data_IF_357208146026
#
_entry.id   IF_357208146026
#
_cell.length_a   1.000
_cell.length_b   1.000
_cell.length_c   1.000
_cell.angle_alpha   90.00
_cell.angle_beta   90.00
_cell.angle_gamma   90.00
#
_symmetry.space_group_name_H-M   'P 1'
#
loop_
_entity.id
_entity.type
_entity.pdbx_description
1 polymer ?
#
# COMPACT_ATOMS: atom_id res chain seq x y z
N UNK A 1 10.55 -3.58 -28.63
CA UNK A 1 10.78 -2.57 -27.29
C UNK A 1 11.74 -1.96 -27.49
N UNK A 2 13.06 -2.33 -28.39
CA UNK A 2 14.23 -1.66 -28.38
C UNK A 2 14.29 0.05 -28.74
N UNK A 3 13.03 -0.09 -30.20
CA UNK A 3 13.07 1.64 -30.35
C UNK A 3 12.91 2.32 -29.34
N UNK A 4 12.24 1.77 -28.29
CA UNK A 4 11.72 2.89 -27.45
C UNK A 4 12.58 3.42 -26.08
N UNK A 5 13.01 2.44 -25.95
CA UNK A 5 14.10 2.41 -24.50
C UNK A 5 15.41 3.24 -25.70
N UNK A 6 15.55 3.29 -26.68
CA UNK A 6 16.63 4.06 -27.86
C UNK A 6 16.39 5.58 -27.34
N UNK A 7 14.93 6.09 -27.86
CA UNK A 7 14.75 7.29 -28.04
C UNK A 7 13.95 7.68 -26.35
N UNK A 8 13.83 7.36 -25.16
CA UNK A 8 13.57 7.29 -24.16
C UNK A 8 14.79 8.08 -23.44
N UNK A 9 16.44 7.66 -24.01
CA UNK A 9 17.83 7.38 -23.94
C UNK A 9 18.03 8.71 -24.14
N UNK A 10 17.79 9.21 -25.54
CA UNK A 10 18.70 10.06 -26.37
C UNK A 10 18.10 11.55 -26.12
N UNK A 11 16.52 11.55 -25.48
CA UNK A 11 16.60 12.72 -25.72
C UNK A 11 15.61 13.02 -23.50
N UNK A 12 15.75 12.49 -22.68
CA UNK A 12 15.38 12.13 -21.54
C UNK A 12 16.34 11.91 -20.43
N UNK A 13 17.59 10.92 -20.96
CA UNK A 13 18.50 10.92 -19.91
C UNK A 13 18.16 9.45 -18.92
N UNK A 14 16.69 8.94 -19.41
CA UNK A 14 15.82 8.51 -18.27
C UNK A 14 16.91 6.93 -18.21
N UNK A 15 17.55 6.29 -16.57
CA UNK A 15 18.03 5.38 -16.59
C UNK A 15 16.73 4.03 -16.95
N UNK A 16 17.50 3.03 -17.48
CA UNK A 16 16.34 2.27 -17.35
C UNK A 16 15.76 1.44 -16.10
N UNK A 17 16.51 1.49 -14.96
CA UNK A 17 15.99 1.82 -13.73
C UNK A 17 14.82 2.67 -13.41
N UNK A 18 14.77 3.33 -13.77
CA UNK A 18 14.05 4.58 -14.36
C UNK A 18 12.57 4.25 -14.19
N UNK A 19 12.40 3.49 -15.54
CA UNK A 19 11.45 2.85 -16.28
C UNK A 19 10.73 1.67 -15.77
N UNK A 20 11.79 1.29 -15.11
CA UNK A 20 11.39 -0.05 -14.20
C UNK A 20 10.19 0.27 -13.15
N UNK A 21 10.76 1.47 -12.37
CA UNK A 21 10.24 1.72 -11.31
C UNK A 21 9.17 2.54 -11.32
N UNK A 22 8.87 3.13 -12.42
CA UNK A 22 7.61 3.65 -13.28
C UNK A 22 6.81 2.55 -13.20
N UNK A 23 6.87 1.55 -14.02
CA UNK A 23 6.34 0.01 -13.95
C UNK A 23 5.88 -0.31 -13.19
N UNK A 24 6.77 -0.55 -12.21
CA UNK A 24 6.56 -0.78 -11.10
C UNK A 24 5.48 -0.36 -10.15
N UNK A 25 5.91 0.90 -9.95
CA UNK A 25 4.60 1.75 -9.07
C UNK A 25 3.15 1.95 -10.07
N UNK A 26 3.13 1.87 -11.09
CA UNK A 26 1.88 1.02 -12.15
C UNK A 26 1.26 0.24 -11.48
N UNK A 27 2.18 -0.31 -11.56
CA UNK A 27 0.94 -2.27 -11.46
C UNK A 27 1.04 -1.90 -10.14
N UNK A 28 1.46 -1.67 -8.88
CA UNK A 28 1.34 -1.39 -7.51
C UNK A 28 -0.23 -0.65 -7.54
N UNK A 29 -0.22 0.87 -7.97
CA UNK A 29 -1.98 1.72 -8.39
C UNK A 29 -2.90 0.39 -8.96
N UNK A 30 -2.30 -0.40 -9.92
CA UNK A 30 -3.58 -0.99 -10.55
C UNK A 30 -4.20 -1.98 -9.58
N UNK A 31 -3.05 -2.79 -8.87
CA UNK A 31 -3.50 -3.50 -8.10
C UNK A 31 -4.37 -3.15 -6.86
N UNK A 32 -3.88 -2.22 -6.20
CA UNK A 32 -4.43 -1.14 -5.25
C UNK A 32 -5.85 -1.41 -5.39
N UNK A 33 -5.49 -0.30 -6.79
CA UNK A 33 -7.29 0.10 -6.99
C UNK A 33 -8.06 -1.09 -7.21
N UNK A 34 -7.90 -2.06 -8.10
CA UNK A 34 -8.65 -3.54 -7.96
C UNK A 34 -9.03 -4.25 -7.03
N UNK A 35 -7.89 -4.36 -5.76
CA UNK A 35 -8.46 -4.68 -4.32
C UNK A 35 -9.35 -3.73 -4.12
N UNK A 36 -8.97 -2.19 -3.93
CA UNK A 36 -10.42 -1.54 -3.40
C UNK A 36 -11.86 -1.82 -4.07
N UNK A 37 -11.89 -2.01 -5.20
CA UNK A 37 -13.07 -1.93 -5.96
C UNK A 37 -13.60 -3.40 -5.40
N UNK A 38 -12.91 -4.34 -5.31
CA UNK A 38 -13.17 -5.66 -4.35
C UNK A 38 -13.82 -5.19 -3.19
N UNK A 39 -13.14 -4.98 -2.17
CA UNK A 39 -13.68 -4.68 -1.02
C UNK A 39 -15.16 -4.18 -0.66
N UNK A 40 -15.10 -2.80 -1.69
CA UNK A 40 -16.09 -1.94 -1.55
C UNK A 40 -17.37 -2.92 -2.40
N UNK A 41 -17.33 -3.53 -3.59
CA UNK A 41 -18.48 -4.33 -3.82
C UNK A 41 -17.92 -5.99 -3.09
N UNK A 42 -17.40 -5.99 -2.32
CA UNK A 42 -17.92 -6.92 -1.31
C UNK A 42 -19.21 -6.45 -0.29
N UNK A 43 -18.45 -5.59 0.20
CA UNK A 43 -19.10 -4.31 1.38
C UNK A 43 -20.54 -4.02 0.88
N UNK A 44 -20.76 -3.42 -0.46
CA UNK A 44 -22.22 -2.84 -1.25
C UNK A 44 -22.97 -4.21 -1.22
N UNK A 45 -22.62 -5.71 -1.32
CA UNK A 45 -23.81 -6.73 -1.41
C UNK A 45 -23.86 -7.28 0.20
N UNK A 46 -23.24 -7.64 1.24
CA UNK A 46 -23.44 -7.96 2.23
C UNK A 46 -23.88 -7.20 3.36
N UNK A 47 -23.86 -5.40 3.39
CA UNK A 47 -24.30 -4.43 4.17
C UNK A 47 -25.36 -3.77 4.02
N UNK A 48 -26.61 -3.79 4.39
CA UNK A 48 -27.70 -2.86 3.32
C UNK A 48 -27.87 -1.53 4.92
N UNK A 49 -27.03 -1.54 5.94
CA UNK A 49 -26.66 -0.21 6.77
C UNK A 49 -25.66 0.59 6.42
N UNK A 50 -26.43 1.93 6.29
CA UNK A 50 -25.31 3.47 5.78
C UNK A 50 -24.43 3.36 6.51
N UNK A 51 -24.57 3.35 7.92
CA UNK A 51 -23.58 3.29 9.01
C UNK A 51 -22.06 2.54 8.97
N UNK A 52 -22.50 1.58 8.29
CA UNK A 52 -21.29 0.41 8.02
C UNK A 52 -20.97 0.34 6.23
N UNK A 53 -21.50 0.89 5.67
CA UNK A 53 -21.09 1.30 4.44
C UNK A 53 -20.20 2.42 4.12
N UNK A 54 -20.39 3.51 5.20
CA UNK A 54 -19.57 4.52 4.99
C UNK A 54 -18.19 4.37 5.54
N UNK A 55 -18.44 3.54 6.74
CA UNK A 55 -17.11 3.54 7.72
C UNK A 55 -16.02 2.48 6.19
N UNK A 56 -17.32 1.15 5.91
CA UNK A 56 -15.80 0.84 4.47
C UNK A 56 -15.26 1.66 3.86
N UNK A 57 -15.84 2.24 3.17
CA UNK A 57 -15.24 3.07 2.10
C UNK A 57 -14.24 4.08 2.64
N UNK A 58 -14.57 4.35 4.27
CA UNK A 58 -13.77 5.23 4.62
C UNK A 58 -12.36 4.77 5.38
N UNK A 59 -12.42 3.11 5.75
CA UNK A 59 -11.25 2.53 6.23
C UNK A 59 -10.81 1.64 5.04
N UNK A 60 -11.34 1.82 3.86
CA UNK A 60 -10.74 1.03 2.30
C UNK A 60 -9.72 1.83 1.83
N UNK A 61 -10.00 3.52 1.94
CA UNK A 61 -9.35 4.55 1.62
C UNK A 61 -8.00 4.54 2.22
N UNK A 62 -7.83 4.71 3.59
CA UNK A 62 -7.26 4.59 4.60
C UNK A 62 -6.03 3.73 4.37
N UNK A 63 -6.51 2.27 4.52
CA UNK A 63 -5.27 1.34 4.27
C UNK A 63 -5.22 1.11 2.75
N UNK A 64 -5.72 1.33 1.83
CA UNK A 64 -5.09 1.78 0.32
C UNK A 64 -4.50 2.79 0.52
N UNK A 65 -4.19 3.97 0.89
CA UNK A 65 -3.03 4.94 0.84
C UNK A 65 -2.27 4.82 1.44
N UNK A 66 -2.57 3.97 3.07
CA UNK A 66 -1.19 3.72 3.64
C UNK A 66 -0.09 2.31 2.95
N UNK A 67 -1.03 1.43 2.57
CA UNK A 67 0.09 0.08 2.03
C UNK A 67 0.46 0.58 0.04
N UNK A 68 -0.11 1.86 -0.28
CA UNK A 68 0.60 2.40 -1.29
C UNK A 68 1.40 3.11 -0.92
N UNK A 69 1.16 4.25 0.35
CA UNK A 69 2.38 4.74 0.45
C UNK A 69 3.78 3.74 0.75
N UNK A 70 3.40 2.47 1.58
CA UNK A 70 4.79 1.37 1.99
C UNK A 70 5.19 0.91 0.98
N UNK A 71 4.21 0.75 0.19
CA UNK A 71 4.43 -0.05 -1.66
C UNK A 71 5.42 0.68 -2.28
N UNK A 72 4.84 2.09 -2.60
CA UNK A 72 5.37 3.03 -3.34
C UNK A 72 6.47 3.11 -2.75
N UNK A 73 6.86 3.98 -1.82
CA UNK A 73 8.29 4.07 -0.89
C UNK A 73 9.53 3.19 -1.19
N UNK A 74 8.77 1.73 -1.15
CA UNK A 74 9.56 0.22 -1.30
C UNK A 74 10.59 0.05 -2.76
N UNK A 75 9.29 1.05 -3.92
CA UNK A 75 9.82 0.49 -5.29
C UNK A 75 11.16 1.80 -5.15
N UNK A 76 11.17 3.13 -4.94
CA UNK A 76 12.12 3.91 -4.58
C UNK A 76 13.14 3.86 -4.32
N UNK A 77 13.06 3.87 -3.30
CA UNK A 77 13.94 4.01 -1.83
C UNK A 77 14.44 2.10 -1.43
N UNK A 78 15.63 1.74 -1.77
CA UNK A 78 16.33 0.17 -1.55
C UNK A 78 16.62 0.26 -0.46
N UNK A 79 16.72 0.74 0.70
CA UNK A 79 16.52 0.47 2.17
C UNK A 79 15.38 0.58 3.04
N UNK A 80 14.26 0.91 1.88
CA UNK A 80 12.86 0.77 2.85
C UNK A 80 12.52 -0.55 3.60
N UNK A 81 13.18 -1.79 2.84
CA UNK A 81 12.81 -2.73 3.65
C UNK A 81 13.47 -3.16 5.17
N UNK A 82 14.48 -2.49 5.23
CA UNK A 82 15.01 -2.55 6.64
C UNK A 82 14.59 -1.54 7.59
N UNK A 83 13.51 -0.35 7.19
CA UNK A 83 13.14 0.68 8.15
C UNK A 83 11.90 -0.21 8.27
N UNK A 84 11.21 -1.20 7.01
CA UNK A 84 9.85 -1.16 7.60
C UNK A 84 10.18 -2.68 8.43
N UNK A 85 10.93 -3.30 8.04
CA UNK A 85 11.29 -4.78 9.27
C UNK A 85 11.60 -3.99 10.63
N UNK A 86 12.44 -2.76 11.15
CA UNK A 86 12.79 -2.67 12.18
C UNK A 86 11.21 -2.34 13.04
N UNK A 87 10.67 -1.05 11.97
CA UNK A 87 9.01 -0.25 12.75
C UNK A 87 8.60 -1.78 12.88
N UNK A 88 8.44 -3.06 12.06
CA UNK A 88 7.44 -4.07 12.42
C UNK A 88 8.49 -4.47 13.57
N UNK A 89 8.97 -4.25 13.96
CA UNK A 89 9.95 -5.18 15.25
C UNK A 89 9.61 -4.08 16.23
N UNK A 90 9.16 -3.06 16.28
CA UNK A 90 8.85 -1.88 17.16
C UNK A 90 7.14 -2.38 17.32
N UNK A 91 6.66 -2.26 16.50
CA UNK A 91 5.28 -2.32 16.64
C UNK A 91 5.01 -3.87 17.09
N UNK A 92 5.65 -4.75 16.98
CA UNK A 92 5.21 -5.93 17.57
C UNK A 92 5.87 -6.00 19.46
N UNK A 93 6.67 -5.47 19.51
CA UNK A 93 7.00 -4.65 20.96
C UNK A 93 6.01 -3.84 21.81
N UNK A 94 5.65 -3.10 20.85
CA UNK A 94 4.67 -2.23 21.68
C UNK A 94 3.32 -3.04 21.77
N UNK A 95 2.64 -3.84 21.05
CA UNK A 95 2.12 -4.80 20.85
C UNK A 95 1.69 -5.93 22.42
N UNK A 96 3.33 -6.49 22.14
CA UNK A 96 3.40 -7.02 23.53
C UNK A 96 3.08 -6.12 24.68
N UNK A 97 3.83 -5.34 24.68
CA UNK A 97 3.49 -4.17 25.86
C UNK A 97 2.50 -4.02 26.34
N UNK A 98 1.51 -3.53 25.46
CA UNK A 98 -0.23 -3.51 25.63
C UNK A 98 -1.20 -4.32 25.46
N UNK A 99 -0.50 -5.31 25.56
CA UNK A 99 -1.65 -6.70 25.55
C UNK A 99 -2.13 -6.64 27.14
N UNK A 100 -1.68 -6.42 28.03
CA UNK A 100 -3.05 -6.22 29.25
C UNK A 100 -3.43 -5.03 29.61
N UNK A 101 -3.12 -4.03 29.16
CA UNK A 101 -4.20 -2.70 29.12
C UNK A 101 -5.32 -2.95 28.08
N UNK A 102 -4.90 -3.54 27.22
CA UNK A 102 -5.95 -4.19 25.94
C UNK A 102 -7.10 -5.19 26.34
N UNK A 103 -6.53 -5.55 26.86
CA UNK A 103 -6.99 -7.43 27.19
C UNK A 103 -8.18 -6.32 28.34
N UNK A 104 -7.58 -5.67 29.58
CA UNK A 104 -8.34 -5.10 30.84
C UNK A 104 -9.68 -4.35 30.03
N UNK A 105 -9.23 -4.18 29.00
CA UNK A 105 -10.15 -2.68 28.42
C UNK A 105 -11.32 -3.49 27.31
N UNK A 106 -11.26 -4.85 27.09
CA UNK A 106 -11.85 -5.34 26.31
C UNK A 106 -12.69 -6.23 26.79
N UNK A 107 -12.41 -6.65 28.43
CA UNK A 107 -12.86 -7.31 29.34
C UNK A 107 -13.88 -6.50 30.34
#
# INVERSE_FOLDING_TARGET
MENISKWLRVHIGLSPVFQEKLLATFIVIFILWVARRVVLWFSNKNYTDIHIRYRMRKTSLYVVFTIGFILIGRVWFEGFGSIATFLGLITAGIAIALKDPLTNLAG
#
